data_IF_258971537678
#
_entry.id   IF_258971537678
#
_cell.length_a   1.000
_cell.length_b   1.000
_cell.length_c   1.000
_cell.angle_alpha   90.00
_cell.angle_beta   90.00
_cell.angle_gamma   90.00
#
_symmetry.space_group_name_H-M   'P 1'
#
loop_
_entity.id
_entity.type
_entity.pdbx_description
1 polymer ?
#
# COMPACT_ATOMS: atom_id res chain seq x y z
N UNK A 1 -20.01 8.77 14.97
CA UNK A 1 -20.55 7.85 14.24
C UNK A 1 -20.31 6.20 14.03
N UNK A 2 -21.10 5.39 14.30
CA UNK A 2 -20.59 4.18 14.31
C UNK A 2 -20.13 3.45 12.42
N UNK A 3 -19.38 3.99 11.47
CA UNK A 3 -19.46 3.87 10.73
C UNK A 3 -17.62 3.54 10.26
N UNK A 4 -17.97 2.26 9.25
CA UNK A 4 -16.89 1.64 8.89
C UNK A 4 -16.37 1.44 7.86
N UNK A 5 -15.76 2.37 7.28
CA UNK A 5 -14.55 2.46 5.85
C UNK A 5 -13.68 1.00 5.67
N UNK A 6 -14.06 0.86 4.05
CA UNK A 6 -13.21 0.05 3.93
C UNK A 6 -11.34 0.30 3.85
N UNK A 7 -11.23 1.29 3.73
CA UNK A 7 -9.76 1.76 4.04
C UNK A 7 -9.22 2.24 5.11
N UNK A 8 -9.89 2.49 6.21
CA UNK A 8 -10.22 2.61 7.65
C UNK A 8 -9.82 0.81 8.43
N UNK A 9 -10.09 0.08 7.75
CA UNK A 9 -9.85 -1.19 8.41
C UNK A 9 -8.84 -1.85 7.58
N UNK A 10 -8.59 -1.52 6.22
CA UNK A 10 -7.34 -1.86 5.91
C UNK A 10 -6.43 -1.37 6.64
N UNK A 11 -6.17 0.01 6.73
CA UNK A 11 -4.95 0.76 7.76
C UNK A 11 -4.86 -0.48 8.86
N UNK A 12 -6.30 -0.28 9.76
CA UNK A 12 -5.98 -0.50 10.79
C UNK A 12 -5.49 -2.29 10.83
N UNK A 13 -5.87 -3.16 10.11
CA UNK A 13 -5.26 -4.55 9.72
C UNK A 13 -3.55 -4.20 9.27
N UNK A 14 -3.44 -3.82 8.24
CA UNK A 14 -1.84 -3.19 8.37
C UNK A 14 -1.21 -3.03 9.69
N UNK A 15 -2.04 -2.07 10.21
CA UNK A 15 -1.34 -1.88 11.84
C UNK A 15 -0.95 -2.84 12.74
N UNK A 16 -1.96 -3.38 12.80
CA UNK A 16 -1.86 -4.38 13.75
C UNK A 16 -0.84 -6.09 13.37
N UNK A 17 -1.02 -6.02 12.29
CA UNK A 17 -0.21 -6.80 11.31
C UNK A 17 1.52 -6.49 12.31
N UNK A 18 1.74 -5.39 11.74
CA UNK A 18 3.05 -4.71 11.73
C UNK A 18 3.18 -4.39 13.48
N UNK A 19 2.15 -4.70 14.39
CA UNK A 19 2.06 -4.24 15.94
C UNK A 19 2.74 -6.01 16.08
N UNK A 20 1.80 -6.88 15.55
CA UNK A 20 2.29 -8.17 16.01
C UNK A 20 4.32 -8.57 15.78
N UNK A 21 4.31 -7.83 14.26
CA UNK A 21 5.78 -8.52 14.31
C UNK A 21 6.51 -7.73 15.08
N UNK A 22 6.28 -6.36 15.13
CA UNK A 22 7.55 -5.79 16.33
C UNK A 22 7.24 -6.53 17.71
N UNK A 23 5.89 -6.49 18.37
CA UNK A 23 5.88 -6.76 19.92
C UNK A 23 5.83 -8.34 20.14
N UNK A 24 4.89 -9.36 19.23
CA UNK A 24 4.69 -10.35 19.10
C UNK A 24 3.61 -11.00 19.96
N UNK A 25 2.67 -9.71 19.86
CA UNK A 25 1.44 -9.50 21.54
C UNK A 25 0.43 -10.13 20.42
N UNK A 26 0.17 -11.39 20.86
CA UNK A 26 -0.86 -11.98 20.49
C UNK A 26 -2.66 -11.22 20.10
N UNK A 27 -2.58 -10.53 21.15
CA UNK A 27 -3.59 -9.25 20.38
C UNK A 27 -3.99 -8.64 19.52
N UNK A 28 -2.97 -8.20 19.35
CA UNK A 28 -2.64 -7.58 17.56
C UNK A 28 -3.08 -8.59 16.60
N UNK A 29 -2.54 -10.57 17.17
CA UNK A 29 -2.57 -10.98 16.28
C UNK A 29 -3.88 -11.39 15.72
N UNK A 30 -4.87 -11.86 16.79
CA UNK A 30 -6.21 -11.58 17.25
C UNK A 30 -7.27 -10.88 16.47
N UNK A 31 -6.93 -9.28 16.64
CA UNK A 31 -7.86 -8.28 16.07
C UNK A 31 -7.10 -8.19 14.60
N UNK A 32 -5.93 -9.17 13.79
CA UNK A 32 -5.40 -9.21 12.61
C UNK A 32 -6.28 -9.86 11.72
N UNK A 33 -7.15 -10.99 12.26
CA UNK A 33 -7.50 -12.09 12.04
C UNK A 33 -9.56 -11.78 12.22
N UNK A 34 -9.61 -10.97 13.21
CA UNK A 34 -10.94 -10.40 13.17
C UNK A 34 -11.20 -9.32 11.89
N UNK A 35 -10.37 -8.81 12.10
CA UNK A 35 -10.16 -8.10 10.59
C UNK A 35 -10.47 -8.10 9.32
N UNK A 36 -9.97 -9.34 9.29
CA UNK A 36 -10.04 -10.21 7.65
C UNK A 36 -11.49 -10.52 8.09
N UNK A 37 -11.80 -11.45 8.77
CA UNK A 37 -13.34 -12.40 8.66
C UNK A 37 -14.18 -11.07 8.57
N UNK A 38 -14.18 -9.90 9.57
CA UNK A 38 -14.99 -8.79 9.22
C UNK A 38 -15.36 -8.78 7.63
N UNK A 39 -13.78 -8.08 6.81
CA UNK A 39 -13.86 -7.86 6.05
C UNK A 39 -14.85 -9.01 4.58
N UNK A 40 -14.43 -10.13 4.89
CA UNK A 40 -14.76 -11.40 4.04
C UNK A 40 -16.22 -11.38 4.09
N UNK A 41 -16.68 -11.21 5.06
CA UNK A 41 -18.09 -11.64 5.64
C UNK A 41 -19.37 -10.76 5.92
N UNK A 42 -18.74 -9.25 5.76
CA UNK A 42 -19.34 -8.06 5.71
C UNK A 42 -19.32 -7.54 4.40
N UNK A 43 -17.79 -6.70 4.00
CA UNK A 43 -17.43 -6.08 3.25
C UNK A 43 -17.10 -6.61 1.48
N UNK A 44 -17.11 -8.34 1.70
CA UNK A 44 -16.92 -8.97 0.51
C UNK A 44 -17.95 -9.17 -0.68
N UNK A 45 -19.24 -8.80 -0.28
CA UNK A 45 -20.45 -9.44 -1.18
C UNK A 45 -20.61 -8.38 -2.59
N UNK A 46 -20.13 -7.78 -2.66
CA UNK A 46 -20.04 -6.54 -3.70
C UNK A 46 -19.75 -7.58 -4.75
N UNK A 47 -20.96 -6.92 -6.17
CA UNK A 47 -21.22 -7.59 -7.26
C UNK A 47 -19.97 -7.80 -8.36
N UNK A 48 -19.29 -7.07 -8.50
CA UNK A 48 -17.72 -7.10 -9.45
C UNK A 48 -17.15 -8.00 -8.40
N UNK A 49 -17.23 -8.84 -7.30
CA UNK A 49 -15.49 -9.56 -6.69
C UNK A 49 -14.88 -8.60 -5.54
N UNK A 50 -14.99 -6.79 -5.79
CA UNK A 50 -14.64 -6.05 -5.14
C UNK A 50 -14.86 -6.05 -3.75
N UNK A 51 -14.00 -5.59 -2.39
CA UNK A 51 -14.88 -5.10 -1.20
C UNK A 51 -15.94 -4.11 -1.77
N UNK A 52 -16.73 -3.39 -0.88
CA UNK A 52 -17.48 -2.82 -1.11
C UNK A 52 -17.04 -1.48 -0.10
N UNK A 53 -17.68 -0.48 -0.03
CA UNK A 53 -17.12 0.65 0.52
C UNK A 53 -17.23 0.88 1.77
N UNK A 54 -18.03 0.43 2.52
CA UNK A 54 -18.29 0.91 4.52
C UNK A 54 -19.81 -0.14 4.39
N UNK A 55 -19.44 -0.18 6.20
CA UNK A 55 -20.51 -0.26 6.68
C UNK A 55 -20.80 0.89 7.30
N UNK A 56 -22.76 0.71 7.40
CA UNK A 56 -22.70 2.56 8.05
C UNK A 56 -24.38 1.90 8.87
N UNK A 57 -24.46 2.79 10.11
CA UNK A 57 -26.01 2.56 10.90
C UNK A 57 -26.65 4.07 10.70
N UNK A 58 -27.57 3.59 9.88
CA UNK A 58 -29.21 4.62 9.98
C UNK A 58 -30.04 4.20 10.91
N UNK A 59 -31.00 5.59 11.05
CA UNK A 59 -31.91 5.64 12.00
C UNK A 59 -32.98 5.13 11.60
N UNK A 60 -33.88 3.56 11.85
CA UNK A 60 -34.88 3.46 10.73
C UNK A 60 -35.97 4.84 10.49
N UNK A 61 -36.56 5.73 11.69
CA UNK A 61 -37.38 6.50 11.29
C UNK A 61 -36.66 8.19 12.26
N UNK A 62 -36.65 9.01 11.59
CA UNK A 62 -36.37 10.29 12.15
C UNK A 62 -37.68 10.65 13.54
N UNK A 63 -39.01 10.37 13.14
CA UNK A 63 -40.24 10.50 13.54
C UNK A 63 -40.09 9.68 15.16
N UNK A 64 -39.99 8.24 14.74
CA UNK A 64 -40.22 6.96 15.92
C UNK A 64 -39.43 7.23 17.21
N UNK A 65 -39.94 7.45 18.34
CA UNK A 65 -39.38 7.26 20.01
C UNK A 65 -38.41 6.09 19.58
N UNK A 66 -38.72 4.99 18.73
CA UNK A 66 -37.66 3.68 18.74
C UNK A 66 -36.53 4.17 17.72
N UNK A 67 -35.03 3.38 18.84
CA UNK A 67 -33.57 4.44 19.10
C UNK A 67 -33.21 2.51 17.83
N UNK A 68 -33.84 2.14 17.24
CA UNK A 68 -33.27 1.53 16.54
C UNK A 68 -32.38 1.53 15.38
N UNK A 69 -31.26 1.26 15.11
CA UNK A 69 -29.89 1.53 14.25
C UNK A 69 -29.99 0.33 12.82
N UNK A 70 -30.73 0.71 11.49
CA UNK A 70 -30.24 -0.09 11.09
C UNK A 70 -28.90 -0.85 10.60
N UNK A 71 -28.36 -1.56 10.08
CA UNK A 71 -26.75 -1.62 9.25
C UNK A 71 -26.99 -1.65 8.18
N UNK A 72 -26.78 -0.85 7.32
CA UNK A 72 -26.66 -0.85 5.58
C UNK A 72 -24.62 -0.95 5.28
N UNK A 73 -25.13 -1.23 4.24
CA UNK A 73 -23.87 -1.61 3.51
C UNK A 73 -24.08 -0.55 2.13
N UNK A 74 -22.53 0.02 2.06
CA UNK A 74 -22.33 1.20 0.91
C UNK A 74 -21.94 0.18 -0.14
N UNK A 75 -22.66 0.12 -1.37
CA UNK A 75 -22.38 -1.01 -2.76
C UNK A 75 -21.69 -0.40 -3.38
N UNK A 76 -20.75 0.37 -3.36
CA UNK A 76 -20.21 1.50 -4.31
C UNK A 76 -19.21 0.78 -4.18
N UNK A 77 -17.75 0.47 -4.89
CA UNK A 77 -16.71 -0.34 -5.03
C UNK A 77 -15.70 0.31 -5.10
N UNK A 78 -15.17 1.27 -3.94
CA UNK A 78 -14.12 2.02 -4.78
C UNK A 78 -12.04 2.03 -4.99
N UNK A 79 -11.56 2.29 -5.63
CA UNK A 79 -10.61 2.15 -6.29
C UNK A 79 -9.36 1.86 -5.29
N UNK A 80 -9.33 3.27 -4.82
CA UNK A 80 -8.34 3.34 -3.87
C UNK A 80 -8.03 2.35 -2.40
N UNK A 81 -9.15 2.43 -1.89
CA UNK A 81 -10.21 1.43 -0.74
C UNK A 81 -9.58 0.13 -0.78
N UNK A 82 -10.32 -0.37 -1.93
CA UNK A 82 -9.83 -1.98 -2.37
C UNK A 82 -8.14 -2.31 -2.54
N UNK A 83 -7.28 -1.55 -3.12
CA UNK A 83 -5.73 -1.20 -3.07
C UNK A 83 -5.32 -1.30 -2.08
N UNK A 84 -5.58 -0.41 -1.30
CA UNK A 84 -5.14 -0.60 0.55
C UNK A 84 -5.54 -2.19 0.99
N UNK A 85 -7.07 -2.32 0.60
CA UNK A 85 -7.30 -4.11 1.28
C UNK A 85 -6.30 -4.87 1.19
N UNK A 86 -5.85 -4.66 -0.88
CA UNK A 86 -4.86 -5.81 -1.30
C UNK A 86 -3.52 -6.12 -0.86
N UNK A 87 -3.04 -4.71 -0.20
CA UNK A 87 -1.68 -4.37 0.45
C UNK A 87 -1.62 -5.27 1.70
N UNK A 88 -2.82 -4.93 2.51
CA UNK A 88 -3.77 -5.84 3.81
C UNK A 88 -3.27 -6.94 4.17
N UNK A 89 -4.06 -7.63 2.57
CA UNK A 89 -4.39 -9.17 2.38
C UNK A 89 -3.27 -9.69 2.62
N UNK A 90 -1.94 -8.88 1.65
CA UNK A 90 -0.86 -9.86 1.28
C UNK A 90 0.19 -9.64 2.43
N UNK A 91 0.12 -8.75 3.43
CA UNK A 91 0.43 -8.67 4.55
C UNK A 91 0.11 -9.79 5.35
N UNK A 92 -1.45 -9.90 5.89
CA UNK A 92 -1.74 -10.71 5.98
C UNK A 92 -1.47 -12.70 6.05
N UNK A 93 -1.45 -12.52 4.86
CA UNK A 93 -0.75 -13.85 4.24
C UNK A 93 0.73 -13.85 4.75
N UNK A 94 1.63 -13.11 4.35
CA UNK A 94 3.27 -13.43 4.66
C UNK A 94 3.30 -13.64 6.51
N UNK A 95 2.69 -12.47 7.26
CA UNK A 95 2.86 -12.75 8.64
C UNK A 95 1.97 -13.93 9.03
N UNK A 96 0.70 -14.13 8.99
CA UNK A 96 0.00 -14.97 9.49
C UNK A 96 -0.25 -16.27 8.92
N UNK A 97 0.42 -16.50 7.69
CA UNK A 97 0.30 -17.39 6.89
C UNK A 97 -1.34 -18.03 6.53
N UNK A 98 -2.18 -16.65 6.42
CA UNK A 98 -3.53 -16.77 5.94
C UNK A 98 -3.62 -17.37 4.27
N UNK A 99 -3.77 -18.18 4.13
CA UNK A 99 -3.65 -18.47 2.66
C UNK A 99 -4.57 -17.68 1.64
N UNK A 100 -6.14 -18.03 2.20
CA UNK A 100 -7.35 -17.34 1.54
C UNK A 100 -7.12 -15.64 1.60
N UNK A 101 -6.03 -15.14 1.96
CA UNK A 101 -5.84 -13.79 1.79
C UNK A 101 -4.75 -13.41 0.65
N UNK A 102 -3.81 -14.40 0.29
CA UNK A 102 -3.14 -14.25 -1.29
C UNK A 102 -4.38 -14.65 -2.42
N UNK A 103 -5.18 -15.38 -2.53
CA UNK A 103 -5.61 -15.49 -3.48
C UNK A 103 -7.19 -14.46 -3.59
N UNK A 104 -7.54 -14.01 -2.14
CA UNK A 104 -8.18 -12.76 -2.04
C UNK A 104 -7.97 -11.54 -2.94
N UNK A 105 -6.30 -11.42 -2.24
CA UNK A 105 -5.89 -10.37 -3.11
C UNK A 105 -5.22 -10.52 -4.36
N UNK A 106 -5.26 -11.24 -4.78
CA UNK A 106 -4.61 -11.28 -6.75
C UNK A 106 -5.88 -10.95 -7.09
N UNK A 107 -7.22 -11.84 -7.20
CA UNK A 107 -8.65 -12.01 -7.48
C UNK A 107 -8.92 -10.39 -7.73
N UNK A 108 -8.76 -9.56 -5.97
CA UNK A 108 -9.61 -8.10 -5.84
C UNK A 108 -8.41 -7.31 -6.98
N UNK A 109 -6.92 -7.20 -6.67
CA UNK A 109 -6.21 -6.76 -7.55
C UNK A 109 -6.07 -6.66 -9.07
N UNK A 110 -6.56 -8.35 -9.41
CA UNK A 110 -6.83 -8.40 -11.31
C UNK A 110 -8.12 -7.58 -11.42
N UNK A 111 -9.15 -7.62 -10.27
CA UNK A 111 -10.68 -7.08 -10.85
C UNK A 111 -10.83 -5.73 -11.08
N UNK A 112 -9.69 -4.93 -9.79
CA UNK A 112 -9.25 -3.10 -9.98
C UNK A 112 -8.95 -2.85 -11.47
N UNK A 113 -7.87 -3.63 -11.85
CA UNK A 113 -7.34 -3.84 -13.61
C UNK A 113 -7.82 -3.74 -14.41
N UNK A 114 -8.81 -4.62 -14.29
CA UNK A 114 -10.27 -5.11 -15.73
C UNK A 114 -11.04 -4.16 -15.69
N UNK A 115 -11.49 -3.80 -13.97
CA UNK A 115 -13.05 -3.09 -14.58
C UNK A 115 -13.01 -1.58 -14.44
N UNK A 116 -11.78 -1.22 -13.22
CA UNK A 116 -11.49 0.56 -12.89
C UNK A 116 -10.53 1.15 -14.03
N UNK A 117 -9.80 0.28 -14.91
CA UNK A 117 -8.50 0.60 -15.56
C UNK A 117 -9.47 1.36 -16.87
N UNK A 118 -9.47 2.94 -17.23
CA UNK A 118 -9.85 3.07 -18.72
C UNK A 118 -8.88 2.80 -19.87
N UNK A 119 -10.00 2.84 -20.88
CA UNK A 119 -9.06 2.33 -22.23
C UNK A 119 -7.61 3.46 -22.81
N UNK A 120 -7.64 4.27 -22.18
CA UNK A 120 -6.77 5.42 -22.11
C UNK A 120 -6.01 5.58 -21.08
N UNK A 121 -6.20 4.22 -20.03
CA UNK A 121 -5.00 3.94 -19.04
C UNK A 121 -5.21 4.84 -17.64
N UNK A 122 -6.88 5.84 -17.36
CA UNK A 122 -6.83 6.16 -16.05
C UNK A 122 -7.64 5.34 -15.48
N UNK A 123 -7.25 5.50 -13.97
CA UNK A 123 -8.16 4.91 -12.79
C UNK A 123 -9.29 5.73 -12.90
N UNK A 124 -10.70 4.90 -12.60
CA UNK A 124 -11.80 5.26 -11.75
C UNK A 124 -11.83 4.88 -10.65
N UNK A 125 -12.66 6.02 -9.84
CA UNK A 125 -12.74 6.14 -8.46
C UNK A 125 -13.52 4.97 -8.05
N UNK A 126 -14.70 4.93 -8.38
CA UNK A 126 -15.65 3.27 -7.91
C UNK A 126 -16.34 2.97 -9.16
N UNK A 127 -16.82 1.55 -8.81
CA UNK A 127 -17.70 0.80 -9.61
C UNK A 127 -18.96 0.94 -9.18
N UNK A 128 -20.09 1.24 -10.07
CA UNK A 128 -21.37 1.14 -9.65
C UNK A 128 -22.43 0.58 -10.89
N UNK A 129 -21.88 -0.72 -11.41
CA UNK A 129 -22.51 -1.33 -12.62
C UNK A 129 -21.88 -1.14 -13.45
N UNK A 130 -20.85 0.11 -13.31
CA UNK A 130 -20.24 0.40 -14.36
C UNK A 130 -18.53 1.49 -13.80
N UNK A 131 -17.67 1.54 -14.48
CA UNK A 131 -16.90 2.43 -13.83
C UNK A 131 -17.08 4.28 -14.15
N UNK A 132 -16.76 4.99 -12.93
CA UNK A 132 -16.80 5.84 -12.87
C UNK A 132 -16.48 6.98 -12.23
N UNK A 133 -16.34 8.19 -12.65
CA UNK A 133 -15.01 9.46 -12.24
C UNK A 133 -13.56 8.66 -12.74
N UNK A 134 -13.59 8.75 -13.46
CA UNK A 134 -11.85 8.77 -14.16
C UNK A 134 -11.14 10.17 -13.85
N UNK A 135 -9.52 9.68 -13.34
CA UNK A 135 -8.47 10.28 -13.67
C UNK A 135 -8.46 11.35 -12.41
N UNK A 136 -8.50 10.12 -11.05
CA UNK A 136 -8.16 10.90 -9.41
C UNK A 136 -6.73 10.41 -9.54
N UNK A 137 -6.07 11.18 -8.88
CA UNK A 137 -4.59 10.68 -8.30
C UNK A 137 -4.32 9.85 -7.59
N UNK A 138 -5.14 9.61 -6.66
CA UNK A 138 -5.64 8.71 -5.00
C UNK A 138 -5.62 7.51 -6.02
N UNK A 139 -6.65 7.03 -6.77
CA UNK A 139 -6.90 6.05 -7.14
C UNK A 139 -5.70 5.29 -7.85
N UNK A 140 -5.22 6.11 -8.47
CA UNK A 140 -3.72 5.65 -9.74
C UNK A 140 -2.79 5.23 -8.74
N UNK A 141 -2.31 6.36 -7.54
CA UNK A 141 -1.23 5.87 -7.01
C UNK A 141 -1.64 4.73 -5.91
N UNK A 142 -2.40 4.51 -5.53
CA UNK A 142 -2.71 3.70 -4.39
C UNK A 142 -2.61 2.21 -5.00
N UNK A 143 -3.78 1.51 -6.16
CA UNK A 143 -3.19 0.77 -6.84
C UNK A 143 -1.81 0.28 -7.57
N UNK A 144 -1.40 1.66 -8.08
CA UNK A 144 0.47 1.34 -8.18
C UNK A 144 1.20 1.00 -6.90
N UNK A 145 0.86 1.44 -6.08
CA UNK A 145 0.99 0.93 -4.61
C UNK A 145 1.27 -0.66 -4.06
N UNK A 146 -0.49 -1.03 -4.68
CA UNK A 146 -0.83 -2.04 -4.34
C UNK A 146 0.04 -3.59 -5.19
N UNK A 147 -0.09 -3.63 -6.38
CA UNK A 147 0.65 -3.67 -7.40
C UNK A 147 2.48 -3.96 -7.02
N UNK A 148 2.83 -3.30 -6.85
CA UNK A 148 4.33 -3.20 -6.16
C UNK A 148 4.35 -3.52 -5.39
N UNK A 149 3.59 -3.48 -4.09
CA UNK A 149 3.43 -4.81 -3.14
C UNK A 149 3.37 -5.98 -3.39
N UNK A 150 2.26 -6.55 -4.07
CA UNK A 150 1.96 -7.37 -5.23
C UNK A 150 3.20 -8.18 -5.74
N UNK A 151 4.12 -7.35 -6.64
CA UNK A 151 5.22 -7.84 -7.13
C UNK A 151 5.95 -8.09 -6.32
N UNK A 152 6.53 -7.64 -4.59
CA UNK A 152 7.36 -7.79 -3.71
C UNK A 152 7.14 -9.16 -3.19
N UNK A 153 5.97 -9.52 -3.16
CA UNK A 153 5.34 -10.30 -2.27
C UNK A 153 5.21 -11.60 -3.27
N UNK A 154 4.79 -11.47 -4.49
CA UNK A 154 4.34 -12.76 -5.56
C UNK A 154 5.27 -13.00 -6.62
N UNK A 155 6.20 -12.36 -6.38
CA UNK A 155 7.31 -11.91 -7.97
C UNK A 155 6.30 -12.26 -9.10
N UNK A 156 5.36 -11.72 -9.73
CA UNK A 156 4.98 -12.28 -10.34
C UNK A 156 4.73 -10.52 -11.57
N UNK A 157 5.95 -11.03 -12.55
CA UNK A 157 6.15 -9.68 -13.38
C UNK A 157 5.40 -8.91 -14.09
N UNK A 158 3.98 -9.01 -14.00
CA UNK A 158 2.55 -8.97 -14.51
C UNK A 158 2.16 -7.53 -13.82
N UNK A 159 2.90 -7.73 -12.21
CA UNK A 159 2.36 -6.78 -11.38
C UNK A 159 3.21 -5.54 -11.62
N UNK A 160 4.34 -5.52 -11.54
CA UNK A 160 5.84 -4.69 -11.99
C UNK A 160 5.30 -3.76 -13.37
N UNK A 161 5.48 -4.40 -14.73
CA UNK A 161 4.99 -4.36 -15.77
C UNK A 161 3.68 -3.26 -15.74
N UNK A 162 1.96 -3.36 -15.35
CA UNK A 162 1.52 -2.81 -14.60
C UNK A 162 1.71 -1.58 -13.95
N UNK A 163 2.45 -1.83 -12.78
CA UNK A 163 2.87 -0.33 -11.94
C UNK A 163 3.77 0.60 -12.92
N UNK A 164 4.48 0.20 -13.88
CA UNK A 164 5.52 0.87 -14.80
C UNK A 164 3.92 1.72 -15.59
N UNK A 165 3.56 0.88 -16.13
CA UNK A 165 2.45 1.05 -17.34
C UNK A 165 1.69 2.80 -16.45
N UNK A 166 0.77 2.30 -15.18
CA UNK A 166 0.39 3.40 -14.40
C UNK A 166 1.24 4.56 -14.29
N UNK A 167 2.57 4.66 -13.60
CA UNK A 167 3.22 5.39 -13.62
C UNK A 167 3.97 6.35 -14.79
N UNK A 168 3.52 5.54 -16.15
CA UNK A 168 3.47 6.62 -17.85
C UNK A 168 2.46 7.55 -17.12
N UNK A 169 0.88 6.52 -17.44
CA UNK A 169 -0.29 7.25 -17.30
C UNK A 169 -0.27 8.47 -16.28
N UNK A 170 0.15 7.99 -15.26
CA UNK A 170 -0.03 9.61 -14.24
C UNK A 170 1.11 10.32 -14.58
N UNK A 171 2.48 10.35 -15.15
CA UNK A 171 3.49 11.37 -15.40
C UNK A 171 2.68 11.84 -16.91
N UNK A 172 2.25 11.11 -17.84
CA UNK A 172 1.27 11.84 -18.84
C UNK A 172 0.04 13.16 -18.60
N UNK A 173 -0.63 12.49 -17.67
CA UNK A 173 -1.71 13.07 -17.06
C UNK A 173 -1.83 14.49 -16.48
N UNK A 174 -0.99 13.71 -15.23
CA UNK A 174 -0.79 14.90 -13.74
C UNK A 174 0.14 15.55 -13.47
N UNK A 175 0.79 14.93 -13.96
CA UNK A 175 2.54 16.05 -13.96
C UNK A 175 1.83 17.67 -14.58
N UNK A 176 2.09 18.54 -13.52
CA UNK A 176 2.24 19.97 -13.40
C UNK A 176 3.48 20.58 -13.76
N UNK A 177 3.68 21.81 -14.95
CA UNK A 177 4.68 22.26 -15.79
C UNK A 177 5.22 22.93 -14.76
N UNK A 178 4.90 23.12 -13.18
CA UNK A 178 5.26 24.38 -12.13
C UNK A 178 6.02 23.00 -11.09
N UNK A 179 5.69 22.08 -11.22
CA UNK A 179 6.04 20.80 -10.31
C UNK A 179 5.10 20.23 -9.26
N UNK A 180 5.24 19.55 -8.73
CA UNK A 180 4.56 18.29 -8.71
C UNK A 180 3.24 17.97 -9.23
N UNK A 181 2.07 17.52 -9.28
CA UNK A 181 0.96 16.29 -9.63
C UNK A 181 -0.40 16.86 -9.43
N UNK A 182 -1.13 17.04 -10.05
CA UNK A 182 -2.67 17.43 -9.72
C UNK A 182 -3.62 16.37 -9.40
N UNK A 183 -4.49 16.25 -8.53
CA UNK A 183 -5.64 15.51 -7.89
C UNK A 183 -5.94 15.09 -8.82
N UNK A 184 -6.62 16.08 -10.12
CA UNK A 184 -7.39 15.33 -11.36
C UNK A 184 -6.68 15.82 -12.41
N UNK A 185 -6.53 14.43 -13.48
CA UNK A 185 -6.62 14.65 -14.76
C UNK A 185 -7.48 15.18 -15.97
N UNK A 186 -8.68 15.14 -15.23
CA UNK A 186 -9.71 15.20 -16.52
C UNK A 186 -10.68 16.24 -15.81
N UNK A 187 -11.17 17.54 -15.76
CA UNK A 187 -12.17 18.22 -15.35
C UNK A 187 -13.53 17.99 -15.84
N UNK A 188 -13.65 17.95 -14.13
CA UNK A 188 -15.39 16.80 -13.89
C UNK A 188 -16.00 18.42 -13.88
N UNK A 189 -17.42 18.19 -13.39
CA UNK A 189 -18.10 18.89 -12.80
C UNK A 189 -18.25 19.41 -10.70
N UNK A 190 -18.49 20.75 -10.88
CA UNK A 190 -18.27 21.38 -9.28
C UNK A 190 -16.76 21.66 -8.64
N UNK A 191 -16.50 20.31 -7.66
CA UNK A 191 -15.04 20.20 -7.23
C UNK A 191 -14.17 20.10 -7.57
N UNK A 192 -14.76 18.92 -8.99
CA UNK A 192 -13.70 18.73 -9.72
C UNK A 192 -13.72 18.91 -11.44
N UNK A 193 -13.43 20.39 -11.02
CA UNK A 193 -13.89 21.94 -12.01
C UNK A 193 -12.40 22.60 -12.19
N UNK A 194 -11.62 22.24 -10.92
CA UNK A 194 -10.60 22.93 -9.95
C UNK A 194 -9.15 22.06 -10.32
N UNK A 195 -8.25 21.82 -10.65
CA UNK A 195 -7.09 20.74 -10.10
C UNK A 195 -6.42 21.42 -9.37
N UNK A 196 -5.99 20.87 -7.89
CA UNK A 196 -5.21 20.94 -7.19
C UNK A 196 -3.67 20.10 -7.08
N UNK A 197 -3.12 21.01 -6.51
CA UNK A 197 -1.91 20.20 -5.72
C UNK A 197 -1.61 19.66 -4.40
N UNK A 198 -1.89 18.63 -4.23
CA UNK A 198 -2.76 18.28 -2.82
C UNK A 198 -1.35 17.46 -1.97
N UNK A 199 -0.68 18.23 -1.08
CA UNK A 199 0.27 17.64 -0.43
C UNK A 199 0.33 15.64 -0.09
N UNK A 200 -0.75 15.77 0.80
CA UNK A 200 -0.48 14.24 1.30
C UNK A 200 -0.81 13.06 0.07
N UNK A 201 -1.06 13.55 -0.89
CA UNK A 201 -1.26 12.65 -2.80
C UNK A 201 -0.21 13.15 -2.98
N UNK A 202 0.33 13.54 -3.36
CA UNK A 202 2.01 14.18 -3.59
C UNK A 202 2.88 13.74 -3.48
N UNK A 203 2.97 13.42 -1.86
CA UNK A 203 3.64 12.68 -1.00
C UNK A 203 3.53 11.11 -0.90
N UNK A 204 2.43 11.01 -1.20
CA UNK A 204 2.03 9.18 -1.33
C UNK A 204 2.36 8.56 -3.12
N UNK A 205 2.31 9.62 -3.69
CA UNK A 205 2.82 9.55 -5.22
C UNK A 205 4.19 8.95 -5.07
N UNK A 206 4.82 10.47 -4.59
CA UNK A 206 6.65 10.25 -4.34
C UNK A 206 7.03 9.03 -3.55
N UNK A 207 6.08 8.28 -2.66
CA UNK A 207 6.71 7.41 -2.11
C UNK A 207 6.35 5.24 -2.84
N UNK A 208 5.52 5.65 -4.22
CA UNK A 208 5.13 4.87 -5.41
C UNK A 208 6.36 5.25 -6.06
N UNK A 209 6.74 6.68 -6.64
CA UNK A 209 7.56 6.22 -7.32
C UNK A 209 9.10 6.27 -7.36
N UNK A 210 9.15 6.31 -5.99
CA UNK A 210 10.62 5.88 -5.03
C UNK A 210 10.59 4.50 -4.97
N UNK A 211 9.63 3.96 -4.52
CA UNK A 211 9.75 2.03 -4.68
C UNK A 211 9.95 1.84 -5.55
N UNK A 212 8.93 2.62 -6.87
CA UNK A 212 9.38 2.01 -8.43
C UNK A 212 10.69 2.11 -8.91
N UNK A 213 11.09 3.01 -8.69
CA UNK A 213 12.88 3.13 -8.67
C UNK A 213 13.64 2.01 -7.93
N UNK A 214 13.19 1.74 -6.74
CA UNK A 214 13.88 0.96 -5.96
C UNK A 214 13.45 -0.86 -6.89
N UNK A 215 13.05 -0.51 -6.93
CA UNK A 215 12.47 -1.80 -7.90
C UNK A 215 12.93 -2.03 -8.92
N UNK A 216 13.29 -1.27 -10.07
CA UNK A 216 13.32 -1.33 -11.46
C UNK A 216 15.28 -0.33 -11.82
N UNK A 217 15.71 -0.40 -10.87
CA UNK A 217 16.45 0.43 -11.01
C UNK A 217 16.83 1.99 -12.02
N UNK A 218 15.16 2.50 -12.13
CA UNK A 218 15.37 3.12 -13.36
C UNK A 218 14.88 4.79 -12.59
N UNK A 219 16.40 5.51 -12.82
CA UNK A 219 16.23 7.29 -12.61
C UNK A 219 15.04 7.67 -12.34
N UNK A 220 14.41 7.63 -13.87
CA UNK A 220 13.58 8.81 -14.52
C UNK A 220 12.45 8.46 -13.26
N UNK A 221 11.71 7.23 -12.36
CA UNK A 221 11.07 7.29 -11.51
C UNK A 221 11.34 8.28 -10.47
N UNK A 222 13.23 7.58 -9.96
CA UNK A 222 13.81 8.54 -8.97
C UNK A 222 13.06 10.11 -9.32
N UNK A 223 13.38 11.16 -10.22
CA UNK A 223 13.15 11.63 -10.77
C UNK A 223 11.44 12.72 -11.04
N UNK A 224 10.86 11.36 -11.12
CA UNK A 224 8.82 11.95 -10.84
C UNK A 224 8.96 11.89 -9.42
N UNK A 225 9.52 11.12 -8.63
CA UNK A 225 9.12 11.76 -6.87
C UNK A 225 10.13 12.81 -6.57
N UNK A 226 10.54 13.65 -7.02
CA UNK A 226 11.61 14.59 -6.73
C UNK A 226 10.32 16.04 -7.35
N UNK A 227 10.09 15.50 -8.49
CA UNK A 227 9.28 16.32 -9.28
C UNK A 227 7.55 16.26 -8.46
N UNK A 228 7.06 15.23 -7.92
CA UNK A 228 5.96 15.72 -6.99
C UNK A 228 6.04 16.45 -5.43
N UNK A 229 7.73 15.98 -4.43
CA UNK A 229 7.69 16.68 -3.75
C UNK A 229 8.22 18.21 -4.00
N UNK A 230 8.45 18.83 -5.26
CA UNK A 230 9.40 20.23 -5.16
C UNK A 230 8.34 21.03 -5.30
N UNK A 231 7.02 20.54 -5.71
CA UNK A 231 5.49 21.86 -5.29
C UNK A 231 5.53 22.18 -3.66
N UNK A 232 6.51 21.69 -2.57
CA UNK A 232 6.09 21.67 -1.17
C UNK A 232 7.24 22.30 -1.01
N UNK A 233 8.06 23.01 -1.03
CA UNK A 233 9.71 23.73 -0.35
C UNK A 233 9.38 23.38 1.17
N UNK A 234 8.69 24.99 1.30
CA UNK A 234 8.47 25.32 2.46
C UNK A 234 7.13 25.05 3.50
N UNK A 235 6.01 24.80 2.18
CA UNK A 235 3.86 24.66 2.91
C UNK A 235 4.10 23.60 3.20
N UNK A 236 4.68 22.29 3.73
CA UNK A 236 4.86 21.46 4.56
C UNK A 236 4.75 22.11 5.83
N UNK A 237 5.45 22.61 6.66
CA UNK A 237 5.63 23.14 7.67
C UNK A 237 3.75 23.55 8.11
N UNK A 238 3.46 24.16 7.30
CA UNK A 238 1.88 24.73 8.11
C UNK A 238 1.02 23.25 7.74
N UNK A 239 1.20 22.35 7.77
CA UNK A 239 0.69 21.41 7.96
C UNK A 239 0.93 20.54 8.51
N UNK A 240 1.85 20.53 9.49
CA UNK A 240 1.97 19.59 11.61
C UNK A 240 2.02 18.51 10.93
N UNK A 241 1.53 17.40 11.73
CA UNK A 241 1.59 16.60 11.86
C UNK A 241 1.20 15.62 10.30
N UNK A 242 0.10 16.12 9.95
CA UNK A 242 -0.31 16.37 7.86
C UNK A 242 0.51 15.89 7.61
N UNK A 243 1.78 16.43 7.78
CA UNK A 243 3.23 16.63 6.52
C UNK A 243 4.38 15.56 6.97
N UNK A 244 3.94 14.00 7.81
CA UNK A 244 4.44 13.06 8.27
C UNK A 244 4.62 12.64 6.70
N UNK A 245 3.73 12.13 6.36
CA UNK A 245 3.88 11.46 5.22
C UNK A 245 4.87 12.11 3.94
N UNK A 246 5.14 13.41 3.83
CA UNK A 246 6.11 14.29 2.95
C UNK A 246 7.18 14.12 3.67
N UNK A 247 7.46 14.13 4.69
CA UNK A 247 8.92 13.53 5.64
C UNK A 247 8.91 12.67 5.25
N UNK A 248 8.54 11.04 5.28
CA UNK A 248 8.91 9.77 5.25
C UNK A 248 9.40 9.85 4.03
N UNK A 249 8.65 10.53 2.90
CA UNK A 249 8.52 10.08 1.24
C UNK A 249 9.96 10.97 1.13
N UNK A 250 9.99 12.22 1.30
CA UNK A 250 11.34 12.18 1.46
C UNK A 250 12.45 11.99 2.07
N UNK A 251 12.86 11.52 2.94
CA UNK A 251 14.00 10.71 3.88
C UNK A 251 14.16 9.36 2.88
N UNK A 252 13.06 8.78 1.99
CA UNK A 252 13.30 8.09 1.45
C UNK A 252 14.30 8.31 0.22
N UNK A 253 13.38 9.56 -0.51
CA UNK A 253 14.11 9.83 -1.30
C UNK A 253 15.52 10.25 -1.40
N UNK A 254 16.25 10.70 -0.23
CA UNK A 254 17.24 11.25 0.12
C UNK A 254 18.43 10.12 0.94
N UNK A 255 17.83 8.93 0.87
CA UNK A 255 18.45 7.53 1.24
C UNK A 255 18.29 6.58 0.22
N UNK A 256 19.68 5.62 0.26
CA UNK A 256 19.85 4.60 -0.29
C UNK A 256 18.77 3.20 0.63
N UNK A 257 18.03 2.52 -0.19
CA UNK A 257 17.33 1.67 -0.11
C UNK A 257 18.25 0.36 0.30
N UNK A 258 17.73 0.03 1.55
CA UNK A 258 18.12 -1.21 2.16
C UNK A 258 17.28 -2.52 1.71
N UNK A 259 16.97 -3.23 0.84
CA UNK A 259 16.20 -4.13 0.31
C UNK A 259 16.71 -5.72 1.41
N UNK A 260 15.47 -5.77 2.12
CA UNK A 260 15.62 -7.15 2.74
C UNK A 260 14.87 -8.03 2.26
N UNK A 261 14.90 -9.29 1.41
CA UNK A 261 14.39 -10.11 1.57
C UNK A 261 14.01 -11.27 2.07
N UNK A 262 13.44 -11.69 2.59
CA UNK A 262 12.96 -12.57 3.46
C UNK A 262 12.23 -13.70 2.89
N UNK A 263 13.34 -14.90 2.81
CA UNK A 263 13.17 -16.13 2.30
C UNK A 263 12.80 -17.06 3.47
N UNK A 264 11.69 -17.64 2.75
CA UNK A 264 10.70 -18.96 3.50
C UNK A 264 9.18 -19.41 3.35
N UNK A 265 8.78 -19.54 4.42
CA UNK A 265 7.32 -20.58 3.86
C UNK A 265 6.19 -19.31 4.79
N UNK A 266 5.65 -18.68 4.04
CA UNK A 266 4.76 -17.64 4.45
C UNK A 266 3.55 -18.05 5.58
N UNK A 267 3.92 -17.02 7.15
CA UNK A 267 3.32 -17.55 8.37
C UNK A 267 4.17 -18.93 9.35
N UNK A 268 5.46 -19.07 8.44
CA UNK A 268 6.05 -19.98 9.65
C UNK A 268 7.32 -18.90 10.45
N UNK A 269 7.16 -19.66 11.79
CA UNK A 269 7.49 -18.94 12.72
C UNK A 269 9.05 -17.92 12.83
N UNK A 270 9.89 -18.89 12.04
CA UNK A 270 11.03 -18.47 11.49
C UNK A 270 10.65 -17.32 10.35
N UNK A 271 10.23 -17.00 9.56
CA UNK A 271 10.12 -15.84 8.38
C UNK A 271 9.55 -14.80 9.42
N UNK A 272 8.51 -14.94 10.56
CA UNK A 272 8.34 -14.11 11.56
C UNK A 272 9.11 -12.88 12.58
N UNK A 273 10.38 -14.09 13.05
CA UNK A 273 11.26 -13.56 13.60
C UNK A 273 12.38 -12.95 12.32
N UNK A 274 12.42 -13.55 11.59
CA UNK A 274 13.41 -12.89 10.43
C UNK A 274 12.97 -11.38 10.14
N UNK A 275 11.70 -11.52 9.64
CA UNK A 275 10.93 -9.67 9.06
C UNK A 275 11.40 -9.13 10.67
N UNK A 276 10.93 -9.41 11.75
CA UNK A 276 11.15 -8.98 13.04
C UNK A 276 12.32 -7.92 13.39
N UNK A 277 13.40 -9.39 12.81
CA UNK A 277 14.59 -9.25 13.65
C UNK A 277 15.26 -7.96 12.36
N UNK A 278 14.74 -8.07 11.06
CA UNK A 278 15.07 -6.97 9.55
C UNK A 278 14.47 -5.63 10.38
N UNK A 279 13.16 -5.75 10.64
CA UNK A 279 12.46 -3.91 11.23
C UNK A 279 13.19 -3.50 12.63
N UNK A 280 13.60 -4.23 13.40
CA UNK A 280 14.34 -3.94 14.56
C UNK A 280 15.81 -3.13 14.81
N UNK A 281 16.33 -3.89 13.66
CA UNK A 281 18.65 -4.03 13.75
C UNK A 281 18.46 -3.09 12.49
N UNK A 282 17.78 -3.26 11.47
CA UNK A 282 18.18 -2.65 10.29
C UNK A 282 16.79 -1.54 10.34
N UNK A 283 16.67 -1.04 11.44
CA UNK A 283 15.61 0.48 11.13
C UNK A 283 16.62 1.48 10.92
N UNK A 284 16.75 1.75 9.35
CA UNK A 284 16.65 2.98 8.56
C UNK A 284 15.46 3.43 8.23
N UNK A 285 14.95 4.00 8.12
CA UNK A 285 13.50 4.80 7.22
C UNK A 285 13.63 4.55 6.03
N UNK A 286 14.07 3.78 5.21
CA UNK A 286 14.49 2.89 4.30
C UNK A 286 14.91 1.56 3.64
N UNK A 287 14.14 1.00 4.84
CA UNK A 287 14.08 -0.09 4.73
C UNK A 287 12.98 -0.66 3.62
N UNK A 288 13.01 -1.43 2.72
CA UNK A 288 11.79 -1.88 1.79
C UNK A 288 12.29 -3.36 2.15
N UNK A 289 11.67 -4.29 3.23
CA UNK A 289 10.97 -5.52 3.58
C UNK A 289 10.33 -6.12 1.90
N UNK A 290 10.94 -7.28 1.65
CA UNK A 290 10.37 -7.99 0.59
C UNK A 290 10.45 -9.53 1.30
N UNK A 291 9.15 -10.54 0.82
CA UNK A 291 9.18 -11.91 0.98
C UNK A 291 9.59 -12.48 0.02
N UNK A 292 10.38 -13.37 -0.38
CA UNK A 292 10.21 -14.69 -1.09
C UNK A 292 9.52 -16.33 -0.85
N UNK A 293 8.80 -16.71 -1.27
CA UNK A 293 8.50 -17.98 -0.84
C UNK A 293 9.41 -19.17 -1.16
N UNK A 294 10.24 -19.92 -0.56
CA UNK A 294 10.90 -21.35 -0.91
C UNK A 294 10.28 -22.26 0.15
N UNK A 295 9.80 -22.93 -0.31
CA UNK A 295 8.56 -24.48 0.51
C UNK A 295 9.95 -25.61 1.17
N UNK A 296 10.81 -25.48 0.33
CA UNK A 296 12.06 -26.45 0.43
C UNK A 296 12.84 -26.27 1.67
N UNK A 297 13.43 -24.71 1.78
CA UNK A 297 13.93 -24.25 3.45
C UNK A 297 13.49 -24.61 4.49
N UNK A 298 14.73 -25.30 5.38
CA UNK A 298 13.99 -25.85 6.97
C UNK A 298 14.19 -24.52 7.52
N UNK A 299 14.57 -23.68 7.46
CA UNK A 299 14.18 -21.91 8.39
C UNK A 299 14.31 -20.67 7.04
N UNK A 300 13.46 -19.86 7.64
CA UNK A 300 13.68 -19.12 6.61
C UNK A 300 15.27 -18.16 6.69
N UNK A 301 15.52 -17.60 5.38
CA UNK A 301 16.81 -16.39 5.59
C UNK A 301 16.50 -15.23 4.98
N UNK A 302 17.45 -14.30 5.29
CA UNK A 302 17.16 -12.83 4.55
C UNK A 302 18.36 -12.43 3.59
N UNK A 303 17.77 -12.14 2.72
CA UNK A 303 19.29 -11.57 1.76
C UNK A 303 19.28 -10.52 1.92
N UNK A 304 20.23 -9.48 1.88
CA UNK A 304 20.34 -8.17 2.23
C UNK A 304 20.93 -7.21 0.81
N UNK A 305 20.43 -6.19 0.35
CA UNK A 305 20.97 -5.53 -0.77
C UNK A 305 20.93 -3.82 -0.39
N UNK A 306 22.26 -3.61 -0.66
CA UNK A 306 21.99 -2.03 -0.44
C UNK A 306 22.99 -1.15 -1.88
N UNK A 307 22.26 -0.10 -2.05
CA UNK A 307 22.47 0.49 -3.70
C UNK A 307 22.74 -0.35 -4.64
N UNK A 308 21.58 -1.53 -4.92
CA UNK A 308 21.58 -2.45 -6.26
C UNK A 308 23.03 -3.53 -6.08
N UNK A 309 23.48 -3.91 -4.58
CA UNK A 309 24.32 -4.60 -5.11
C UNK A 309 24.32 -5.77 -3.82
N UNK A 310 23.81 -6.89 -4.05
CA UNK A 310 23.68 -8.33 -3.46
C UNK A 310 24.87 -8.25 -2.15
N UNK A 311 24.87 -7.84 -0.59
CA UNK A 311 25.59 -7.86 0.25
C UNK A 311 25.92 -8.74 1.21
N UNK A 312 24.45 -9.61 1.59
CA UNK A 312 24.62 -10.56 2.63
C UNK A 312 23.84 -11.62 2.34
N UNK A 313 24.03 -12.91 2.97
CA UNK A 313 22.80 -13.78 3.11
C UNK A 313 22.90 -14.29 4.74
N UNK A 314 21.75 -13.83 5.80
CA UNK A 314 21.87 -14.28 6.76
C UNK A 314 20.86 -15.16 7.01
N UNK A 315 21.22 -16.19 7.95
CA UNK A 315 20.45 -17.38 8.62
C UNK A 315 19.96 -17.73 9.42
N UNK A 316 20.31 -16.58 10.80
CA UNK A 316 19.98 -16.48 11.81
C UNK A 316 19.60 -15.05 12.05
N UNK A 317 18.31 -15.24 12.78
CA UNK A 317 18.11 -13.38 13.20
C UNK A 317 18.97 -12.60 13.82
N UNK A 318 19.31 -13.56 14.65
CA UNK A 318 20.60 -12.67 16.22
C UNK A 318 21.92 -12.04 15.19
N UNK A 319 21.86 -12.69 13.95
CA UNK A 319 23.32 -11.85 12.88
C UNK A 319 23.06 -10.90 12.22
N UNK A 320 21.75 -10.21 12.41
CA UNK A 320 21.38 -9.44 12.10
C UNK A 320 21.37 -7.78 12.98
N UNK A 321 22.78 -7.18 12.95
CA UNK A 321 22.91 -6.36 13.76
C UNK A 321 23.34 -4.91 13.46
N UNK A 322 22.51 -3.55 14.02
CA UNK A 322 23.14 -2.10 12.97
C UNK A 322 24.63 -2.44 13.01
N UNK A 323 25.45 -3.16 13.34
CA UNK A 323 26.67 -2.82 12.89
C UNK A 323 27.16 -3.07 11.35
N UNK A 324 26.02 -4.33 10.89
CA UNK A 324 26.47 -5.24 9.65
C UNK A 324 26.12 -4.13 8.48
N UNK A 325 25.44 -2.58 9.19
CA UNK A 325 24.84 -1.91 7.76
C UNK A 325 25.82 -0.95 7.80
N UNK A 326 26.94 -0.83 8.72
CA UNK A 326 27.72 0.56 8.82
C UNK A 326 28.79 -0.55 7.67
N UNK A 327 29.27 -1.80 7.66
CA UNK A 327 30.22 -2.55 6.87
C UNK A 327 29.85 -2.55 5.69
N UNK A 328 28.58 -2.74 5.08
CA UNK A 328 27.77 -2.54 4.08
C UNK A 328 28.02 -0.99 3.57
N UNK A 329 28.86 -0.14 3.80
CA UNK A 329 29.51 0.90 3.22
C UNK A 329 28.41 1.72 2.95
N UNK A 330 27.80 2.50 4.27
CA UNK A 330 27.36 4.00 4.84
C UNK A 330 28.43 4.45 5.38
N UNK A 331 29.59 4.76 4.71
CA UNK A 331 30.40 5.86 5.39
C UNK A 331 29.65 7.44 4.81
#
# INVERSE_FOLDING_TARGET
HPEKLLDDQAALLSNHLRAFLLTQDPSHRETAIGLVEYLDTTLSRGQAGLFQGCQDYVREDRDSSSSAMLSVIDDYLYCDANARAVTAYLDAWWILGLEGCRERAKEVLDLLWETLRGPDGAMHHYWDGKALVPGLLGDATETGLALLHAYSTLHEDTYLRRAESLAESIAQRHRDHEGGFRDISISGPASLSRPMKVLAQNARLAAFFVKLADLTGKEAHREQAVWALKSFPNTHRNYGAFAAGFGHSLARLLSLPVIATVVGTPGDPSVIEMAQAALTQLNSGDLVLRFREDQDMPSAKIEIQTGGRPVLTVSEPSALTHGLLLELGRS
#
